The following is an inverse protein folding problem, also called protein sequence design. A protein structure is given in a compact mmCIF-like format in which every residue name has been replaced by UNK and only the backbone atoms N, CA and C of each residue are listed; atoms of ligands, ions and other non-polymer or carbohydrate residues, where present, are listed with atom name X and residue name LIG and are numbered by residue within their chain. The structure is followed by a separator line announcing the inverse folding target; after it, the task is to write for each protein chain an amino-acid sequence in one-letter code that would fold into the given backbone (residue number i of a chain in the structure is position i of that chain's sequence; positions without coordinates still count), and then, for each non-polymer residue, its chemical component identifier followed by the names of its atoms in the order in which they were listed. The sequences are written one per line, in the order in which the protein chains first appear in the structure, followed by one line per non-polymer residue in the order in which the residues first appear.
data_IF_893655893860
#
_entry.id   IF_893655893860
#
_cell.length_a   1.000
_cell.length_b   1.000
_cell.length_c   1.000
_cell.angle_alpha   90.00
_cell.angle_beta   90.00
_cell.angle_gamma   90.00
#
_symmetry.space_group_name_H-M   'P 1'
#
loop_
_entity.id
_entity.type
_entity.pdbx_description
1 polymer ?
#
# COMPACT_ATOMS: atom_id res chain seq x y z
N UNK A 1 30.81 -18.15 11.97
CA UNK A 1 30.79 -16.66 12.62
C UNK A 1 29.88 -15.35 12.34
N UNK A 2 31.31 -15.26 11.14
CA UNK A 2 30.53 -14.47 9.94
C UNK A 2 29.13 -14.58 9.36
N UNK A 3 28.97 -16.24 9.20
CA UNK A 3 28.01 -16.27 8.12
C UNK A 3 26.76 -16.27 8.78
N UNK A 4 26.51 -16.73 10.15
CA UNK A 4 25.76 -16.36 11.10
C UNK A 4 25.15 -14.71 11.87
N UNK A 5 26.42 -14.02 11.49
CA UNK A 5 25.96 -12.32 11.55
C UNK A 5 25.97 -12.18 10.25
N UNK A 6 26.05 -12.29 9.14
CA UNK A 6 25.81 -12.46 7.61
C UNK A 6 23.82 -12.33 7.61
N UNK A 7 23.69 -13.76 8.36
CA UNK A 7 21.83 -13.86 8.27
C UNK A 7 21.41 -12.95 9.37
N UNK A 8 21.57 -12.65 10.15
CA UNK A 8 20.99 -11.88 11.07
C UNK A 8 21.30 -10.35 10.26
N UNK A 9 22.33 -9.71 9.82
CA UNK A 9 22.12 -8.83 9.01
C UNK A 9 21.19 -9.00 7.25
N UNK A 10 21.27 -9.71 7.29
CA UNK A 10 20.23 -10.28 6.03
C UNK A 10 18.61 -10.17 6.82
N UNK A 11 18.15 -11.06 7.67
CA UNK A 11 16.95 -10.89 8.40
C UNK A 11 16.88 -9.46 8.90
N UNK A 12 17.18 -8.31 9.33
CA UNK A 12 17.59 -7.12 9.42
C UNK A 12 16.85 -6.32 8.22
N UNK A 13 17.88 -6.55 6.99
CA UNK A 13 17.29 -5.70 5.57
C UNK A 13 16.13 -6.28 5.39
N UNK A 14 15.54 -7.46 5.16
CA UNK A 14 14.70 -7.03 4.52
C UNK A 14 13.40 -7.13 5.70
N UNK A 15 13.62 -7.39 6.46
CA UNK A 15 12.49 -6.66 7.53
C UNK A 15 12.17 -5.40 7.51
N UNK A 16 13.32 -4.36 7.28
CA UNK A 16 13.53 -3.29 7.00
C UNK A 16 12.58 -2.81 5.45
N UNK A 17 12.95 -3.83 4.96
CA UNK A 17 12.24 -3.10 3.86
C UNK A 17 10.80 -3.82 3.62
N UNK A 18 10.70 -4.44 4.00
CA UNK A 18 9.02 -5.30 3.92
C UNK A 18 8.45 -4.72 5.15
N UNK A 19 9.23 -3.70 5.77
CA UNK A 19 8.07 -3.05 7.35
C UNK A 19 7.35 -4.15 8.24
N UNK A 20 8.09 -5.55 8.11
CA UNK A 20 8.04 -6.36 9.18
C UNK A 20 6.65 -7.35 8.51
N UNK A 21 6.38 -7.20 7.15
CA UNK A 21 5.22 -7.88 6.83
C UNK A 21 5.49 -9.28 6.63
N UNK A 22 6.73 -9.93 6.11
CA UNK A 22 7.22 -11.25 6.27
C UNK A 22 6.48 -11.92 7.54
N UNK A 23 6.80 -11.84 9.23
CA UNK A 23 6.58 -11.78 9.98
C UNK A 23 5.13 -11.80 10.47
N UNK A 24 4.31 -10.94 9.45
CA UNK A 24 3.01 -10.60 9.41
C UNK A 24 1.76 -12.06 9.02
N UNK A 25 2.95 -12.23 7.55
CA UNK A 25 2.44 -13.70 6.73
C UNK A 25 2.45 -14.59 7.48
N UNK A 26 3.87 -14.71 7.81
CA UNK A 26 4.08 -16.52 9.15
C UNK A 26 3.10 -16.01 9.89
N UNK A 27 2.54 -15.19 10.42
CA UNK A 27 1.32 -14.94 11.64
C UNK A 27 0.39 -15.37 11.26
N UNK A 28 0.02 -15.48 9.75
CA UNK A 28 -1.59 -15.82 9.17
C UNK A 28 -2.43 -17.44 9.52
N UNK A 29 -3.06 -17.03 9.88
CA UNK A 29 -3.80 -18.58 9.34
C UNK A 29 -3.84 -19.31 7.74
N UNK A 30 -2.83 -20.56 8.00
CA UNK A 30 -2.64 -20.78 6.40
C UNK A 30 -1.52 -20.69 5.43
N UNK A 31 -1.19 -19.64 5.85
CA UNK A 31 0.57 -19.06 5.07
C UNK A 31 1.16 -20.07 5.48
N UNK A 32 1.91 -20.17 4.31
CA UNK A 32 3.40 -20.80 4.46
C UNK A 32 4.23 -20.58 3.12
N UNK A 33 5.47 -20.84 2.72
CA UNK A 33 5.95 -20.61 2.25
C UNK A 33 6.21 -19.45 1.87
N UNK A 34 6.30 -18.56 2.64
CA UNK A 34 6.63 -17.05 2.73
C UNK A 34 8.42 -16.93 2.50
N UNK A 35 8.47 -16.08 0.96
CA UNK A 35 9.99 -16.17 0.51
C UNK A 35 10.01 -14.79 0.28
N UNK A 36 11.46 -13.99 0.60
CA UNK A 36 11.89 -13.13 -0.01
C UNK A 36 12.70 -13.05 -0.82
N UNK A 37 12.92 -12.86 -2.37
CA UNK A 37 14.23 -12.80 -2.87
C UNK A 37 14.96 -11.73 -2.09
N UNK A 38 15.95 -11.92 -1.57
CA UNK A 38 17.20 -10.79 -1.80
C UNK A 38 17.81 -10.77 -2.79
N UNK A 39 18.13 -9.04 -2.75
CA UNK A 39 19.11 -8.82 -3.84
C UNK A 39 19.85 -7.73 -4.07
N UNK A 40 21.23 -7.57 -4.51
CA UNK A 40 22.17 -6.59 -4.26
C UNK A 40 21.52 -4.89 -4.81
N UNK A 41 22.06 -4.00 -4.01
CA UNK A 41 22.12 -2.54 -4.80
C UNK A 41 22.50 -2.50 -5.83
N UNK A 42 21.77 -1.55 -6.49
CA UNK A 42 21.78 -1.38 -8.17
C UNK A 42 23.11 -0.55 -8.00
N UNK A 43 23.99 -0.54 -9.02
CA UNK A 43 25.49 -0.07 -9.41
C UNK A 43 24.95 1.71 -9.76
N UNK A 44 25.86 2.68 -9.39
CA UNK A 44 24.84 4.28 -9.74
C UNK A 44 25.41 4.14 -11.26
N UNK A 45 26.21 3.75 -12.02
CA UNK A 45 26.54 3.88 -13.04
C UNK A 45 25.36 3.23 -13.81
N UNK A 46 25.31 1.97 -13.38
CA UNK A 46 23.99 1.17 -14.04
C UNK A 46 22.41 1.87 -14.35
N UNK A 47 21.99 2.88 -13.18
CA UNK A 47 20.70 3.99 -12.65
C UNK A 47 21.20 5.04 -14.56
N UNK A 48 22.57 5.63 -13.92
CA UNK A 48 22.70 6.61 -15.15
C UNK A 48 22.63 6.10 -16.73
N UNK A 49 23.49 4.96 -17.19
CA UNK A 49 23.09 4.41 -18.45
C UNK A 49 21.39 4.26 -18.40
N UNK A 50 20.53 4.31 -17.40
CA UNK A 50 19.44 3.52 -17.89
C UNK A 50 18.46 5.41 -18.44
N UNK A 51 19.50 5.72 -17.31
CA UNK A 51 18.29 7.40 -17.80
C UNK A 51 19.16 7.79 -18.89
N UNK A 52 20.35 7.57 -19.39
CA UNK A 52 20.88 8.44 -20.24
C UNK A 52 20.16 7.42 -21.73
N UNK A 53 20.20 6.43 -21.44
CA UNK A 53 19.85 5.71 -22.89
C UNK A 53 17.88 5.62 -22.82
N UNK A 54 17.23 6.18 -22.03
CA UNK A 54 16.00 6.61 -22.04
C UNK A 54 15.29 7.73 -22.12
N UNK A 55 16.45 8.86 -21.89
CA UNK A 55 16.23 10.62 -21.89
C UNK A 55 15.70 10.57 -20.89
N UNK A 56 15.57 9.64 -19.99
CA UNK A 56 14.68 10.05 -18.21
C UNK A 56 15.53 10.33 -17.07
N UNK A 57 14.93 10.82 -16.13
CA UNK A 57 15.68 10.99 -14.74
C UNK A 57 14.42 10.05 -13.88
N UNK A 58 15.01 8.95 -13.30
CA UNK A 58 14.21 8.47 -12.34
C UNK A 58 13.93 9.41 -11.02
N UNK A 59 13.19 9.11 -10.57
CA UNK A 59 12.65 10.06 -9.50
C UNK A 59 13.64 9.58 -8.41
N UNK A 60 13.23 10.61 -7.21
CA UNK A 60 14.71 10.07 -6.18
C UNK A 60 14.12 9.21 -5.56
N UNK A 61 13.19 8.80 -5.22
CA UNK A 61 12.43 8.05 -4.31
C UNK A 61 12.52 6.42 -4.63
N UNK A 62 12.50 6.06 -6.12
CA UNK A 62 12.82 5.08 -6.86
C UNK A 62 14.32 4.84 -6.98
N UNK A 63 15.14 5.89 -7.17
CA UNK A 63 16.58 5.59 -7.63
C UNK A 63 17.03 5.16 -6.23
N UNK A 64 16.70 5.97 -4.96
CA UNK A 64 16.82 5.36 -3.57
C UNK A 64 17.08 3.91 -3.36
N UNK A 65 15.64 3.58 -3.46
CA UNK A 65 14.96 2.34 -3.53
C UNK A 65 16.04 1.10 -4.37
N UNK A 66 16.71 2.01 -5.74
CA UNK A 66 17.72 0.89 -6.26
C UNK A 66 18.89 0.51 -6.03
N UNK A 67 19.08 2.27 -5.36
CA UNK A 67 20.62 1.99 -3.97
C UNK A 67 20.49 1.21 -3.05
N UNK A 68 19.24 1.08 -2.81
CA UNK A 68 19.48 -0.27 -1.65
C UNK A 68 18.82 -1.97 -2.03
N UNK A 69 18.35 -2.39 -3.47
CA UNK A 69 18.03 -3.17 -3.79
C UNK A 69 17.51 -3.19 -4.93
N UNK A 70 18.48 -4.01 -6.04
CA UNK A 70 18.00 -3.98 -7.34
C UNK A 70 16.63 -4.52 -7.59
N UNK A 71 15.67 -4.02 -7.48
CA UNK A 71 14.25 -5.33 -7.50
C UNK A 71 13.81 -5.57 -6.28
N UNK A 72 13.04 -5.97 -6.40
CA UNK A 72 11.54 -6.72 -5.40
C UNK A 72 10.92 -7.55 -5.11
N UNK A 73 11.06 -8.69 -5.03
CA UNK A 73 10.04 -9.84 -5.06
C UNK A 73 9.97 -10.92 -3.26
N UNK A 74 8.35 -10.76 -2.78
CA UNK A 74 8.62 -11.38 -1.91
C UNK A 74 6.97 -12.18 -2.58
N UNK A 75 7.31 -13.78 -1.86
CA UNK A 75 6.02 -14.15 -2.83
C UNK A 75 6.00 -15.51 -1.42
N UNK A 76 4.27 -15.58 -1.16
CA UNK A 76 3.84 -16.32 -0.01
C UNK A 76 2.41 -17.35 -0.45
N UNK A 77 2.39 -18.41 -0.36
CA UNK A 77 1.42 -19.82 0.00
C UNK A 77 0.37 -19.78 0.93
N UNK A 78 -1.06 -20.07 0.72
CA UNK A 78 -1.88 -20.70 1.32
C UNK A 78 -1.93 -22.19 1.15
N UNK A 79 -1.66 -23.10 2.06
CA UNK A 79 -2.38 -24.54 2.32
C UNK A 79 -3.59 -24.60 2.31
N UNK A 80 -3.99 -25.19 1.44
CA UNK A 80 -5.51 -25.80 1.62
C UNK A 80 -5.78 -26.93 1.23
N UNK A 81 -5.93 -27.85 2.02
CA UNK A 81 -6.19 -29.49 2.52
C UNK A 81 -4.58 -29.80 2.68
N UNK A 82 -4.71 -30.54 1.73
CA UNK A 82 -3.20 -30.90 1.32
C UNK A 82 -2.17 -29.87 0.15
N UNK A 83 -2.81 -29.12 -0.44
CA UNK A 83 -2.41 -28.55 -1.57
C UNK A 83 -1.58 -27.42 -1.31
N UNK A 84 -0.51 -26.91 -1.84
CA UNK A 84 0.51 -25.22 -1.65
C UNK A 84 -0.39 -24.83 -2.97
N UNK A 85 -1.22 -23.64 -2.21
CA UNK A 85 -1.90 -22.75 -3.45
C UNK A 85 -0.57 -21.43 -3.70
N UNK A 86 -0.15 -21.10 -4.73
CA UNK A 86 0.19 -19.63 -4.52
C UNK A 86 -0.53 -18.36 -4.57
N UNK A 87 -0.21 -18.04 -3.96
CA UNK A 87 -1.58 -16.22 -3.78
C UNK A 87 -1.03 -15.05 -3.81
N UNK A 88 0.17 -14.56 -2.73
CA UNK A 88 0.37 -13.36 -3.21
C UNK A 88 1.66 -13.46 -3.61
N UNK A 89 1.82 -12.28 -4.61
CA UNK A 89 2.92 -11.80 -5.25
C UNK A 89 2.65 -10.47 -4.92
N UNK A 90 4.48 -9.87 -4.39
CA UNK A 90 4.77 -8.46 -4.39
C UNK A 90 6.02 -8.52 -5.22
N UNK A 91 6.02 -7.28 -6.68
CA UNK A 91 7.14 -7.63 -7.18
C UNK A 91 7.38 -5.92 -8.20
N UNK A 92 8.64 -5.45 -7.77
CA UNK A 92 9.39 -4.75 -8.43
C UNK A 92 11.05 -5.22 -9.68
N UNK A 93 10.54 -4.74 -10.84
CA UNK A 93 11.46 -5.27 -11.22
C UNK A 93 12.92 -4.59 -10.98
N UNK A 94 13.89 -5.11 -11.90
CA UNK A 94 15.35 -4.89 -11.69
C UNK A 94 15.21 -3.66 -12.42
N UNK A 95 16.23 -3.09 -12.32
CA UNK A 95 16.28 -1.37 -13.41
C UNK A 95 16.97 -2.18 -14.83
N UNK A 96 17.95 -3.37 -14.68
CA UNK A 96 18.09 -3.99 -16.27
C UNK A 96 16.73 -4.53 -16.82
N UNK A 97 15.87 -4.61 -16.33
CA UNK A 97 14.69 -5.61 -16.38
C UNK A 97 13.15 -4.20 -16.43
N UNK A 98 13.73 -3.10 -16.23
CA UNK A 98 13.02 -1.80 -16.22
C UNK A 98 12.43 -1.11 -17.59
N UNK A 99 12.44 -2.11 -18.78
CA UNK A 99 11.85 -1.96 -20.28
C UNK A 99 11.15 -0.93 -20.28
N UNK A 100 11.11 -0.05 -21.57
CA UNK A 100 10.00 0.74 -22.09
C UNK A 100 8.80 -0.42 -22.63
N UNK A 101 7.65 -0.28 -22.00
CA UNK A 101 6.51 -0.72 -22.51
C UNK A 101 6.44 -0.88 -24.41
N UNK A 102 6.60 0.43 -24.96
CA UNK A 102 6.50 0.61 -26.23
C UNK A 102 7.87 0.58 -26.80
N UNK A 103 8.18 -0.82 -27.40
CA UNK A 103 9.55 -1.35 -27.92
C UNK A 103 9.60 -0.02 -29.46
N UNK A 104 10.98 -0.15 -29.81
CA UNK A 104 11.10 0.21 -31.05
C UNK A 104 10.58 -0.35 -32.23
N UNK A 105 9.79 -0.23 -33.21
CA UNK A 105 9.45 -0.45 -34.20
C UNK A 105 10.09 -2.05 -34.80
N UNK A 106 9.88 -3.12 -34.69
CA UNK A 106 10.81 -4.10 -34.83
C UNK A 106 11.33 -3.35 -36.36
N UNK A 107 12.85 -3.94 -37.03
CA UNK A 107 12.93 -3.81 -38.73
C UNK A 107 12.32 -5.07 -39.48
N UNK A 108 11.67 -5.61 -39.03
CA UNK A 108 10.60 -6.49 -39.96
C UNK A 108 8.88 -6.33 -39.75
N UNK A 109 8.34 -5.46 -39.18
CA UNK A 109 7.43 -4.41 -39.19
C UNK A 109 6.98 -3.96 -40.55
N UNK A 110 5.92 -3.64 -41.65
CA UNK A 110 5.61 -3.46 -42.41
C UNK A 110 5.02 -2.13 -42.40
N UNK A 111 5.65 -0.74 -43.30
CA UNK A 111 5.30 0.23 -43.53
C UNK A 111 3.93 0.16 -42.65
N UNK A 112 3.45 1.06 -42.14
CA UNK A 112 2.36 1.51 -41.12
C UNK A 112 1.35 0.20 -40.48
N UNK A 113 2.42 -0.97 -40.01
CA UNK A 113 1.85 -2.00 -39.04
C UNK A 113 1.00 -1.18 -38.43
N UNK A 114 -0.22 -1.55 -37.56
CA UNK A 114 -0.58 -0.98 -36.39
C UNK A 114 -0.23 -1.03 -35.59
N UNK A 115 -0.01 -0.45 -34.35
CA UNK A 115 0.82 -0.27 -32.82
C UNK A 115 -0.46 0.43 -31.93
N UNK A 116 0.05 0.38 -30.38
CA UNK A 116 -0.61 0.51 -29.93
C UNK A 116 -0.51 2.44 -29.77
N UNK A 117 0.20 3.02 -30.76
CA UNK A 117 -0.64 4.21 -30.61
C UNK A 117 -1.58 4.66 -31.37
N UNK A 118 -1.93 3.64 -32.30
CA UNK A 118 -3.23 3.77 -32.98
C UNK A 118 -4.79 3.86 -32.20
N UNK A 119 -4.50 3.52 -30.47
CA UNK A 119 -5.72 2.65 -30.05
C UNK A 119 -5.77 4.60 -28.81
N UNK A 120 -4.91 5.14 -29.05
CA UNK A 120 -5.38 6.80 -28.67
C UNK A 120 -5.79 7.43 -29.47
N UNK A 121 -7.23 7.23 -29.30
CA UNK A 121 -8.38 7.93 -30.08
C UNK A 121 -8.32 9.24 -28.89
N UNK A 122 -8.48 10.19 -29.92
CA UNK A 122 -8.63 11.92 -29.04
C UNK A 122 -9.64 11.86 -28.61
N UNK A 123 -10.29 11.97 -27.41
CA UNK A 123 -11.13 12.10 -26.78
C UNK A 123 -11.29 13.69 -27.16
N UNK A 124 -11.82 14.45 -28.24
CA UNK A 124 -12.11 15.36 -28.85
C UNK A 124 -13.57 15.86 -28.05
N UNK A 125 -13.76 16.29 -27.27
CA UNK A 125 -14.62 16.89 -26.63
C UNK A 125 -15.66 16.37 -25.59
N UNK A 126 -15.62 16.99 -24.16
CA UNK A 126 -16.94 17.32 -23.20
C UNK A 126 -17.01 15.91 -22.43
N UNK A 127 -16.25 15.51 -21.27
CA UNK A 127 -17.22 15.59 -20.39
C UNK A 127 -16.39 16.38 -19.03
N UNK A 128 -16.81 17.86 -18.77
CA UNK A 128 -16.80 18.27 -17.47
C UNK A 128 -17.04 17.80 -16.38
N UNK A 129 -17.15 16.51 -16.03
CA UNK A 129 -17.28 16.72 -14.27
C UNK A 129 -16.26 17.56 -13.29
N UNK A 130 -17.06 17.85 -12.11
CA UNK A 130 -16.37 18.91 -11.63
C UNK A 130 -15.48 18.39 -10.50
N UNK A 131 -14.26 17.65 -11.15
CA UNK A 131 -13.11 17.29 -10.75
C UNK A 131 -11.94 17.36 -11.97
N UNK A 132 -11.02 18.02 -12.11
CA UNK A 132 -9.63 18.39 -13.28
C UNK A 132 -9.27 16.56 -13.61
N UNK A 133 -10.09 15.73 -13.73
CA UNK A 133 -9.74 14.32 -14.45
C UNK A 133 -8.28 14.42 -15.29
N UNK A 134 -7.46 13.62 -14.34
CA UNK A 134 -5.87 13.48 -14.70
C UNK A 134 -5.75 12.86 -16.23
N UNK A 135 -5.12 13.59 -17.01
CA UNK A 135 -5.27 13.37 -18.28
C UNK A 135 -4.55 11.56 -18.14
N UNK A 136 -4.93 10.94 -18.82
CA UNK A 136 -4.51 9.58 -19.44
C UNK A 136 -3.02 9.84 -19.70
N UNK A 137 -2.19 8.71 -19.56
CA UNK A 137 -0.85 8.38 -20.68
C UNK A 137 -0.98 8.05 -22.10
N UNK A 138 -0.69 8.39 -22.82
CA UNK A 138 -0.65 8.27 -24.11
C UNK A 138 0.74 7.03 -24.64
N UNK A 139 0.02 6.41 -25.37
CA UNK A 139 1.02 5.11 -26.20
C UNK A 139 1.81 5.69 -27.65
N UNK A 140 2.40 6.88 -27.47
CA UNK A 140 2.81 7.13 -28.82
C UNK A 140 3.83 8.25 -27.81
N UNK A 141 4.66 8.92 -28.75
CA UNK A 141 6.44 9.41 -27.90
C UNK A 141 5.60 10.81 -27.20
N UNK A 142 4.42 11.12 -27.07
CA UNK A 142 3.82 12.05 -25.87
C UNK A 142 4.51 11.41 -24.16
N UNK A 143 4.45 9.77 -23.95
CA UNK A 143 4.78 9.59 -23.03
C UNK A 143 5.77 8.35 -23.13
N UNK A 144 6.79 8.75 -21.69
CA UNK A 144 7.71 7.45 -21.95
C UNK A 144 6.99 6.55 -20.67
N UNK A 145 7.06 5.12 -20.77
CA UNK A 145 6.22 4.76 -19.78
C UNK A 145 7.55 2.73 -19.75
N UNK A 146 7.55 2.70 -18.31
CA UNK A 146 8.44 1.83 -18.16
C UNK A 146 7.95 0.67 -17.57
N UNK A 147 7.83 -0.29 -17.61
CA UNK A 147 7.39 -1.57 -16.61
C UNK A 147 7.78 -1.97 -15.34
N UNK A 148 7.29 -1.55 -14.07
CA UNK A 148 7.68 -1.72 -12.90
C UNK A 148 6.90 -3.19 -12.10
N UNK A 149 6.13 -3.19 -12.60
CA UNK A 149 5.23 -4.54 -12.46
C UNK A 149 4.57 -5.52 -13.77
N UNK A 150 4.72 -6.77 -13.72
CA UNK A 150 4.40 -7.28 -15.29
C UNK A 150 2.30 -8.20 -14.19
N UNK A 151 2.32 -7.97 -12.47
CA UNK A 151 1.09 -8.45 -12.20
C UNK A 151 0.66 -9.45 -12.15
N UNK A 152 1.04 -10.56 -12.65
CA UNK A 152 1.18 -11.72 -12.60
C UNK A 152 0.90 -12.44 -14.18
N UNK A 153 0.62 -11.64 -15.13
CA UNK A 153 -0.31 -11.23 -16.13
C UNK A 153 -1.59 -10.50 -16.63
N UNK A 154 -1.95 -10.46 -15.20
CA UNK A 154 -3.26 -9.65 -14.85
C UNK A 154 -3.45 -7.91 -15.48
N UNK A 155 -2.05 -7.34 -15.96
CA UNK A 155 -1.80 -6.15 -15.98
C UNK A 155 -0.77 -5.39 -15.90
N UNK A 156 -0.02 -4.56 -16.05
CA UNK A 156 1.14 -3.96 -15.76
C UNK A 156 1.30 -2.78 -14.48
N UNK A 157 1.61 -2.50 -13.81
CA UNK A 157 2.16 -1.33 -12.84
C UNK A 157 3.41 -0.75 -13.89
N UNK A 158 3.24 0.55 -14.09
CA UNK A 158 4.30 1.24 -15.37
C UNK A 158 4.33 2.63 -14.04
N UNK A 159 6.08 2.82 -14.41
CA UNK A 159 6.45 4.24 -14.42
C UNK A 159 6.01 5.06 -15.12
N UNK A 160 5.57 6.24 -15.36
CA UNK A 160 5.20 6.78 -16.89
C UNK A 160 5.47 8.19 -16.97
N UNK A 161 6.17 9.02 -17.79
CA UNK A 161 6.23 10.30 -18.05
C UNK A 161 5.60 10.49 -19.40
N UNK A 162 4.72 11.52 -18.61
CA UNK A 162 3.67 11.98 -19.80
C UNK A 162 4.04 13.66 -19.94
N UNK A 163 3.69 13.96 -21.18
CA UNK A 163 3.63 15.38 -21.90
C UNK A 163 5.22 15.71 -22.38
N UNK A 164 5.94 14.42 -22.64
CA UNK A 164 7.35 14.06 -23.45
C UNK A 164 7.63 14.91 -24.77
N UNK A 165 8.96 15.87 -24.69
CA UNK A 165 9.03 16.31 -26.26
C UNK A 165 10.62 15.75 -26.31
N UNK A 166 10.26 15.30 -28.21
CA UNK A 166 11.93 14.50 -28.53
C UNK A 166 12.71 15.68 -28.15
N UNK A 167 14.34 15.10 -27.81
CA UNK A 167 15.34 15.33 -27.25
C UNK A 167 15.20 16.25 -26.05
N UNK A 168 13.97 16.43 -25.46
CA UNK A 168 13.85 16.72 -24.08
C UNK A 168 14.08 15.51 -22.97
N UNK A 169 14.87 15.75 -21.82
CA UNK A 169 14.82 14.92 -20.34
C UNK A 169 13.51 14.96 -19.79
N UNK A 170 12.92 14.07 -19.62
CA UNK A 170 11.67 13.38 -18.79
C UNK A 170 11.81 13.51 -17.36
N UNK A 171 11.70 14.28 -16.42
CA UNK A 171 11.85 14.25 -14.81
C UNK A 171 10.58 14.38 -14.07
N UNK A 172 9.51 14.78 -14.52
CA UNK A 172 8.10 14.27 -13.95
C UNK A 172 7.41 13.01 -14.60
N UNK A 173 7.38 12.12 -13.15
CA UNK A 173 6.86 10.53 -13.15
C UNK A 173 5.68 10.52 -12.21
N UNK A 174 4.60 9.78 -12.89
CA UNK A 174 3.93 8.88 -12.14
C UNK A 174 3.42 7.32 -12.02
N UNK A 175 3.35 6.74 -11.30
CA UNK A 175 2.68 5.27 -11.45
C UNK A 175 1.38 5.00 -11.88
N UNK A 176 1.18 4.71 -13.02
CA UNK A 176 -0.42 3.90 -13.48
C UNK A 176 -0.14 2.52 -13.63
N UNK A 177 -1.83 2.12 -13.56
CA UNK A 177 -2.18 0.36 -13.93
C UNK A 177 -3.00 0.40 -15.22
N UNK A 178 -1.68 -0.58 -16.05
CA UNK A 178 -2.59 -0.94 -17.52
C UNK A 178 -2.95 -1.68 -17.41
N UNK A 179 -4.60 -2.07 -17.72
CA UNK A 179 -5.15 -3.42 -17.38
C UNK A 179 -5.02 -4.21 -18.43
N UNK A 180 -5.59 -5.43 -18.72
CA UNK A 180 -5.78 -6.08 -20.21
C UNK A 180 -6.64 -5.39 -21.56
N UNK A 181 -7.72 -4.71 -20.93
CA UNK A 181 -8.22 -3.29 -21.99
C UNK A 181 -7.28 -2.77 -22.58
N UNK A 182 -5.99 -2.60 -21.63
CA UNK A 182 -5.53 -1.24 -22.35
C UNK A 182 -5.70 -0.09 -21.59
N UNK A 183 -6.41 0.09 -20.55
CA UNK A 183 -7.18 1.09 -20.18
C UNK A 183 -6.50 1.59 -19.01
N UNK A 184 -5.95 2.87 -19.11
CA UNK A 184 -5.05 3.70 -17.98
C UNK A 184 -5.94 3.81 -16.57
N UNK A 185 -5.23 3.35 -15.36
CA UNK A 185 -6.03 3.43 -13.93
C UNK A 185 -4.98 4.38 -12.96
N UNK A 186 -4.86 5.34 -12.81
CA UNK A 186 -3.80 6.35 -11.93
C UNK A 186 -3.79 5.43 -10.38
N UNK A 187 -2.74 5.04 -9.98
CA UNK A 187 -2.34 4.79 -8.54
C UNK A 187 -1.74 5.92 -7.64
N UNK A 188 -0.74 6.27 -8.09
CA UNK A 188 -0.43 7.26 -7.04
C UNK A 188 0.78 7.82 -8.18
N UNK A 189 1.09 9.33 -7.24
CA UNK A 189 1.80 10.20 -8.21
C UNK A 189 3.40 9.91 -7.38
N UNK A 190 3.59 9.09 -6.47
CA UNK A 190 5.29 9.06 -6.28
C UNK A 190 5.37 7.47 -5.85
N UNK A 191 6.67 6.86 -6.17
CA UNK A 191 7.16 5.93 -6.00
C UNK A 191 6.74 5.02 -5.15
N UNK A 192 7.12 5.47 -3.43
CA UNK A 192 7.20 5.21 -2.27
C UNK A 192 5.39 5.12 -1.64
N UNK A 193 4.72 5.73 -2.40
CA UNK A 193 3.36 5.91 -2.21
C UNK A 193 2.85 4.25 -2.78
N UNK A 194 3.05 3.99 -3.95
CA UNK A 194 2.98 2.54 -5.07
C UNK A 194 3.52 1.36 -3.82
N UNK A 195 4.59 1.80 -3.34
CA UNK A 195 5.53 0.36 -2.69
C UNK A 195 4.66 0.34 -1.09
N UNK A 196 4.01 1.63 -0.59
CA UNK A 196 3.45 1.47 0.44
C UNK A 196 1.91 0.47 0.25
N UNK A 197 0.91 0.77 -0.78
CA UNK A 197 0.36 0.09 -1.59
C UNK A 197 0.28 -1.54 -1.77
N UNK A 198 1.40 -1.42 -2.05
CA UNK A 198 1.68 -2.78 -2.72
C UNK A 198 2.13 -3.74 -1.54
N UNK A 199 2.62 -3.22 -0.01
CA UNK A 199 2.70 -4.04 0.74
C UNK A 199 1.40 -4.22 1.60
N UNK A 200 0.54 -3.06 1.43
CA UNK A 200 -0.91 -2.98 2.50
C UNK A 200 -1.59 -4.01 1.99
N UNK A 201 -1.96 -4.39 0.81
CA UNK A 201 -2.23 -4.96 0.29
C UNK A 201 -1.79 -6.58 -0.03
N UNK A 202 -0.59 -7.15 0.85
CA UNK A 202 0.46 -8.24 0.78
C UNK A 202 0.12 -8.65 -0.60
N UNK A 203 0.30 -7.81 -1.43
CA UNK A 203 0.43 -8.80 -3.52
C UNK A 203 -0.72 -9.84 -3.53
N UNK A 204 -1.62 -9.59 -2.97
CA UNK A 204 -3.16 -10.48 -3.06
C UNK A 204 -3.22 -10.20 -4.56
N UNK A 205 -3.73 -11.24 -5.28
CA UNK A 205 -4.39 -11.32 -6.47
C UNK A 205 -4.94 -10.16 -6.64
N UNK A 206 -5.03 -9.56 -8.37
CA UNK A 206 -5.96 -8.48 -8.37
C UNK A 206 -5.66 -7.19 -7.74
N UNK A 207 -4.96 -6.91 -6.70
CA UNK A 207 -5.26 -5.88 -5.39
C UNK A 207 -5.06 -4.50 -6.06
N UNK A 208 -4.71 -4.54 -7.78
CA UNK A 208 -4.59 -3.17 -8.43
C UNK A 208 -5.83 -3.16 -9.08
N UNK A 209 -6.98 -4.04 -9.14
CA UNK A 209 -7.84 -3.61 -9.53
C UNK A 209 -8.52 -2.91 -8.82
N UNK A 210 -8.86 -2.95 -7.79
CA UNK A 210 -9.69 -2.09 -6.34
C UNK A 210 -9.40 -0.72 -7.02
N UNK A 211 -8.68 -0.54 -7.78
CA UNK A 211 -8.30 1.15 -8.45
C UNK A 211 -9.29 1.49 -9.73
N UNK A 212 -9.93 0.34 -10.15
CA UNK A 212 -10.73 0.28 -11.82
C UNK A 212 -12.14 0.06 -11.04
N UNK A 213 -12.98 0.74 -12.43
CA UNK A 213 -14.26 0.48 -12.12
C UNK A 213 -15.08 -0.69 -12.23
N UNK A 214 -14.10 -1.82 -12.30
CA UNK A 214 -14.73 -3.28 -12.88
C UNK A 214 -14.59 -3.94 -11.07
N UNK A 215 -13.42 -3.56 -10.43
CA UNK A 215 -12.93 -4.39 -9.14
C UNK A 215 -12.16 -5.41 -9.68
N UNK A 216 -11.81 -6.31 -8.63
CA UNK A 216 -11.08 -7.82 -8.32
C UNK A 216 -12.06 -8.64 -8.99
N UNK A 217 -11.87 -9.68 -9.58
CA UNK A 217 -12.74 -11.09 -9.70
C UNK A 217 -13.52 -11.52 -8.22
N UNK A 218 -14.45 -12.24 -8.17
CA UNK A 218 -14.89 -12.76 -7.22
C UNK A 218 -14.08 -13.74 -6.49
N UNK A 219 -12.80 -14.41 -7.42
CA UNK A 219 -11.91 -15.36 -6.66
C UNK A 219 -10.88 -14.33 -5.83
N UNK A 220 -10.70 -13.52 -6.57
CA UNK A 220 -9.74 -12.38 -5.75
C UNK A 220 -9.99 -11.70 -4.57
N UNK A 221 -11.15 -11.35 -4.70
CA UNK A 221 -12.51 -11.04 -3.10
C UNK A 221 -12.35 -11.86 -2.26
N UNK A 222 -12.52 -12.71 -2.58
CA UNK A 222 -12.78 -14.23 -1.76
C UNK A 222 -11.09 -14.30 -0.93
N UNK A 223 -9.99 -14.13 -1.60
CA UNK A 223 -8.76 -14.18 -0.75
C UNK A 223 -8.48 -12.70 -0.12
N UNK A 224 -9.29 -11.75 -0.48
CA UNK A 224 -9.26 -10.03 0.21
C UNK A 224 -9.78 -10.37 1.23
N UNK A 225 -11.20 -10.77 1.33
CA UNK A 225 -11.74 -10.88 2.66
C UNK A 225 -10.80 -12.23 3.54
N UNK A 226 -10.37 -12.64 3.02
CA UNK A 226 -9.28 -14.12 4.49
C UNK A 226 -8.19 -13.06 4.83
N UNK A 227 -7.19 -12.78 3.60
CA UNK A 227 -5.82 -12.37 4.39
C UNK A 227 -6.06 -10.50 4.15
N UNK A 228 -6.55 -9.58 3.97
CA UNK A 228 -6.50 -8.07 3.42
C UNK A 228 -6.78 -7.53 4.99
N UNK A 229 -5.66 -7.02 5.49
CA UNK A 229 -5.60 -6.24 6.57
C UNK A 229 -7.04 -5.30 6.19
N UNK A 230 -7.34 -5.12 8.05
CA UNK A 230 -8.48 -4.17 8.19
C UNK A 230 -8.06 -2.69 7.90
N UNK A 231 -8.13 -2.35 6.87
CA UNK A 231 -7.53 -0.90 6.33
C UNK A 231 -9.02 -0.07 6.19
N UNK A 232 -8.74 0.85 6.56
CA UNK A 232 -10.12 1.99 6.52
C UNK A 232 -10.41 2.33 5.33
N UNK A 233 -11.05 1.82 5.07
CA UNK A 233 -11.94 1.95 3.20
C UNK A 233 -12.72 3.53 3.41
N UNK A 234 -12.23 4.69 2.78
CA UNK A 234 -13.05 5.30 2.81
C UNK A 234 -14.25 5.15 1.27
N UNK A 235 -14.56 4.55 1.51
CA UNK A 235 -15.84 3.57 0.58
C UNK A 235 -16.37 5.50 -0.51
N UNK A 236 -15.71 5.87 -1.18
CA UNK A 236 -16.97 6.33 -2.00
C UNK A 236 -18.18 5.77 -2.18
N UNK A 237 -18.76 5.71 -1.28
CA UNK A 237 -20.46 5.34 -1.25
C UNK A 237 -21.27 6.12 -2.57
N UNK A 238 -21.67 5.39 -3.41
CA UNK A 238 -22.80 6.47 -4.06
C UNK A 238 -24.22 6.53 -3.39
N UNK A 239 -23.69 7.71 -2.88
CA UNK A 239 -24.57 8.35 -1.83
C UNK A 239 -26.10 8.17 -2.58
N UNK A 240 -26.64 7.20 -1.83
CA UNK A 240 -28.44 7.81 -2.41
C UNK A 240 -28.75 9.66 -2.04
N UNK A 241 -28.99 9.93 -2.86
CA UNK A 241 -29.38 11.42 -3.42
C UNK A 241 -30.29 11.74 -2.06
N UNK A 242 -30.60 11.48 -0.85
CA UNK A 242 -30.80 11.55 0.59
C UNK A 242 -30.67 11.42 1.79
N UNK A 243 -28.99 10.85 1.74
CA UNK A 243 -28.37 10.94 3.04
C UNK A 243 -27.37 11.53 3.42
N UNK A 244 -27.49 12.25 4.22
CA UNK A 244 -26.57 13.43 4.80
C UNK A 244 -24.96 12.74 4.71
N UNK A 245 -23.80 13.43 4.46
CA UNK A 245 -22.60 12.88 4.81
C UNK A 245 -22.46 13.13 5.92
N UNK A 246 -21.66 10.97 5.92
CA UNK A 246 -20.94 10.49 7.20
C UNK A 246 -20.06 11.10 7.40
N UNK A 247 -20.53 12.62 8.62
CA UNK A 247 -19.17 13.38 9.03
C UNK A 247 -18.72 12.83 10.46
N UNK A 248 -17.49 12.07 10.52
CA UNK A 248 -17.18 11.69 11.95
C UNK A 248 -17.06 12.97 12.62
N UNK A 249 -18.10 12.41 13.76
CA UNK A 249 -17.94 13.64 14.79
C UNK A 249 -17.11 13.56 15.86
N UNK A 250 -16.12 12.98 15.56
CA UNK A 250 -14.80 13.16 16.93
C UNK A 250 -14.46 14.66 17.07
N UNK A 251 -14.78 15.88 17.41
CA UNK A 251 -14.42 16.28 18.05
C UNK A 251 -13.09 16.32 18.87
N UNK A 252 -11.82 16.83 18.03
CA UNK A 252 -10.54 16.19 18.67
C UNK A 252 -10.51 17.19 19.94
N UNK A 253 -11.21 17.92 20.80
CA UNK A 253 -10.63 18.56 22.00
C UNK A 253 -11.45 18.48 22.58
N UNK A 254 -12.50 16.88 22.83
CA UNK A 254 -13.19 16.35 23.74
C UNK A 254 -12.73 14.67 23.84
N UNK A 255 -12.20 14.35 22.37
CA UNK A 255 -11.75 12.86 22.35
C UNK A 255 -10.60 12.37 23.20
N UNK A 256 -9.81 13.69 23.15
CA UNK A 256 -8.35 13.42 24.08
C UNK A 256 -8.45 13.53 25.50
N UNK A 257 -9.50 14.21 25.90
CA UNK A 257 -9.32 14.81 27.77
C UNK A 257 -9.71 13.87 28.28
N UNK A 258 -8.38 12.92 28.75
CA UNK A 258 -8.38 12.04 30.21
C UNK A 258 -9.48 12.57 30.86
N UNK A 259 -10.08 11.74 32.07
CA UNK A 259 -10.75 12.48 33.05
C UNK A 259 -9.63 13.11 34.15
N UNK A 260 -9.21 14.34 34.14
CA UNK A 260 -8.55 15.08 35.05
C UNK A 260 -9.35 14.83 36.31
N UNK A 261 -9.51 13.96 37.18
CA UNK A 261 -10.00 14.17 38.32
C UNK A 261 -10.48 15.69 39.17
N UNK A 262 -11.78 15.90 38.71
CA UNK A 262 -12.54 17.17 39.31
C UNK A 262 -12.11 16.92 40.80
N UNK A 263 -11.71 18.37 41.42
CA UNK A 263 -11.57 18.28 42.48
C UNK A 263 -12.70 18.54 43.38
N UNK A 264 -13.48 17.80 44.21
CA UNK A 264 -14.20 17.96 44.89
C UNK A 264 -15.10 18.89 45.29
N UNK A 265 -15.96 19.73 45.14
CA UNK A 265 -16.19 20.96 45.65
C UNK A 265 -16.74 20.75 47.40
N UNK A 266 -15.84 22.29 47.62
CA UNK A 266 -15.82 22.38 49.40
C UNK A 266 -17.16 22.45 49.49
N UNK A 267 -17.73 21.48 50.68
CA UNK A 267 -19.01 21.97 51.38
C UNK A 267 -19.08 22.73 52.44
N UNK A 268 -19.72 23.97 51.74
CA UNK A 268 -19.70 24.91 53.27
C UNK A 268 -20.22 24.54 54.50
N UNK A 269 -19.90 24.71 55.63
CA UNK A 269 -20.68 24.29 57.05
C UNK A 269 -22.04 24.51 56.84
N UNK A 270 -22.50 23.32 57.18
CA UNK A 270 -23.88 23.92 58.50
C UNK A 270 -23.89 22.87 59.21
N UNK A 271 -24.41 22.38 60.64
CA UNK A 271 -24.16 23.70 61.91
C UNK A 271 -23.93 22.85 62.86
N UNK A 272 -23.45 23.22 64.05
CA UNK A 272 -24.46 22.81 65.21
C UNK A 272 -24.30 22.93 66.38
N UNK A 273 -25.33 23.99 67.02
CA UNK A 273 -25.15 24.04 68.14
C UNK A 273 -25.55 22.87 69.44
N UNK A 274 -24.64 22.40 70.39
CA UNK A 274 -25.36 21.53 71.34
C UNK A 274 -26.51 20.88 71.27
N UNK A 275 -26.23 19.45 71.96
CA UNK A 275 -24.92 19.37 73.12
C UNK A 275 -25.79 17.69 73.27
N UNK A 276 -24.57 16.86 74.02
CA UNK A 276 -24.43 15.73 74.74
C UNK A 276 -25.35 14.50 74.56
N UNK A 277 -25.41 13.41 74.70
CA UNK A 277 -25.63 12.33 75.79
C UNK A 277 -25.78 10.76 75.26
N UNK A 278 -24.38 10.28 75.32
CA UNK A 278 -24.50 8.93 76.25
C UNK A 278 -25.60 7.47 75.64
N UNK A 279 -24.97 6.49 74.89
CA UNK A 279 -24.64 5.32 75.68
C UNK A 279 -25.12 3.53 74.83
N UNK A 280 -24.55 3.10 74.91
CA UNK A 280 -25.43 1.41 74.74
C UNK A 280 -25.74 0.54 73.32
N UNK A 281 -24.51 -0.49 73.16
CA UNK A 281 -25.31 -1.84 73.13
C UNK A 281 -24.64 -2.20 71.48
N UNK A 282 -23.27 -3.51 71.92
CA UNK A 282 -23.23 -4.40 71.67
C UNK A 282 -24.34 -5.27 70.21
N UNK A 283 -23.74 -6.48 69.81
CA UNK A 283 -22.55 -7.16 69.73
C UNK A 283 -22.60 -8.37 68.75
N UNK A 284 -21.13 -9.21 68.98
CA UNK A 284 -21.60 -10.68 68.43
C UNK A 284 -20.77 -10.48 66.72
N UNK A 285 -19.41 -10.52 66.68
CA UNK A 285 -18.51 -12.04 66.38
C UNK A 285 -18.74 -12.80 65.59
N UNK A 286 -17.71 -13.24 64.94
CA UNK A 286 -16.38 -14.20 65.37
C UNK A 286 -15.62 -13.82 64.56
N UNK A 287 -14.26 -14.35 64.64
CA UNK A 287 -13.14 -14.30 64.05
C UNK A 287 -12.73 -15.93 63.42
N UNK A 288 -12.35 -15.80 62.60
CA UNK A 288 -10.25 -16.55 62.80
C UNK A 288 -10.22 -16.71 61.08
N UNK A 289 -9.00 -16.51 61.13
CA UNK A 289 -7.75 -16.53 60.14
C UNK A 289 -7.03 -18.26 60.59
N UNK A 290 -6.53 -18.87 59.60
CA UNK A 290 -5.54 -19.77 60.02
C UNK A 290 -4.25 -19.57 59.09
N UNK A 291 -3.23 -20.32 60.26
CA UNK A 291 -1.92 -20.32 59.34
C UNK A 291 -1.08 -21.20 60.60
N UNK A 292 -0.59 -22.12 60.22
CA UNK A 292 0.46 -22.79 60.29
C UNK A 292 0.79 -24.54 59.98
N UNK A 293 1.58 -24.51 58.63
CA UNK A 293 2.56 -25.60 59.04
C UNK A 293 3.74 -24.79 58.05
#
# INVERSE_FOLDING_TARGET
MEETKEMFAFKGVAERLTLGITRILESMPGVVDVRFAERDPAEKRSLLTWEQKNTCILPEDLRDFYLTTDGFTLTWSVKLDDECVPLGCMMINSVARLGPLLQPVSLFSLPNAPSLADLDWEESSTEKGPEPARAAPHFDARSRIFELDSCGGNGKVCLVYKNCTPGVVAQQSEIWFLDRSLCWHFLTATFTSYYRLMITHLGLPEWQYVFTPYGPSPQAKQWAFLYQPLTFSCDPSPADPAGDPYINKLDPTKAFKGKAKVPAPKKKQSAQCSSTGTAKGQGSAGRQTGVKR
#
